data_IF_992833688626
#
_entry.id   IF_992833688626
#
_cell.length_a   1.000
_cell.length_b   1.000
_cell.length_c   1.000
_cell.angle_alpha   90.00
_cell.angle_beta   90.00
_cell.angle_gamma   90.00
#
_symmetry.space_group_name_H-M   'P 1'
#
loop_
_entity.id
_entity.type
_entity.pdbx_description
1 polymer ?
#
# COMPACT_ATOMS: atom_id res chain seq x y z
N UNK A 1 -14.01 17.79 -24.68
CA UNK A 1 -13.71 17.60 -23.20
C UNK A 1 -11.99 17.36 -23.05
N UNK A 2 -11.36 18.24 -22.39
CA UNK A 2 -9.85 18.12 -22.54
C UNK A 2 -9.07 16.57 -22.00
N UNK A 3 -8.50 16.31 -22.45
CA UNK A 3 -7.93 15.17 -21.88
C UNK A 3 -6.81 15.47 -20.76
N UNK A 4 -6.88 15.29 -19.52
CA UNK A 4 -6.10 15.52 -18.43
C UNK A 4 -4.99 15.42 -18.58
N UNK A 5 -4.32 16.50 -18.25
CA UNK A 5 -2.59 16.75 -17.97
C UNK A 5 -1.90 15.89 -17.17
N UNK A 6 -0.87 14.93 -17.77
CA UNK A 6 -0.09 14.02 -16.53
C UNK A 6 0.55 14.54 -15.32
N UNK A 7 0.88 16.21 -15.82
CA UNK A 7 1.75 16.73 -14.54
C UNK A 7 0.38 17.27 -13.58
N UNK A 8 -0.54 17.64 -13.95
CA UNK A 8 -1.60 17.66 -13.53
C UNK A 8 -2.38 16.19 -12.49
N UNK A 9 -2.13 15.39 -13.04
CA UNK A 9 -2.54 13.96 -11.92
C UNK A 9 -1.74 13.42 -11.26
N UNK A 10 -0.33 13.53 -11.26
CA UNK A 10 0.95 13.61 -10.56
C UNK A 10 0.49 14.16 -9.09
N UNK A 11 0.56 15.62 -9.62
CA UNK A 11 0.02 16.85 -8.43
C UNK A 11 -0.73 15.75 -7.36
N UNK A 12 -2.26 15.63 -8.01
CA UNK A 12 -3.05 15.66 -7.96
C UNK A 12 -3.19 14.16 -6.75
N UNK A 13 -2.87 13.09 -7.36
CA UNK A 13 -2.09 11.84 -6.64
C UNK A 13 -1.33 12.33 -5.44
N UNK A 14 -0.28 13.10 -5.45
CA UNK A 14 0.75 13.93 -4.24
C UNK A 14 -0.59 14.31 -3.15
N UNK A 15 -1.33 15.08 -3.97
CA UNK A 15 -2.70 16.27 -2.88
C UNK A 15 -3.28 14.71 -2.14
N UNK A 16 -3.80 13.83 -2.74
CA UNK A 16 -4.23 12.72 -2.33
C UNK A 16 -3.63 11.97 -0.99
N UNK A 17 -2.37 11.51 -1.41
CA UNK A 17 -1.64 11.31 -0.17
C UNK A 17 -1.15 11.60 0.54
N UNK A 18 -0.83 12.91 0.63
CA UNK A 18 -0.97 13.82 2.13
C UNK A 18 -2.20 14.03 3.64
N UNK A 19 -3.51 13.65 2.30
CA UNK A 19 -4.90 12.99 3.51
C UNK A 19 -4.70 12.26 3.78
N UNK A 20 -3.89 10.76 3.00
CA UNK A 20 -3.92 9.45 3.50
C UNK A 20 -2.64 9.56 4.58
N UNK A 21 -1.57 9.87 4.52
CA UNK A 21 -0.61 10.62 5.66
C UNK A 21 -1.51 10.80 6.92
N UNK A 22 -2.20 12.31 6.67
CA UNK A 22 -3.17 12.51 8.07
C UNK A 22 -4.45 11.71 8.09
N UNK A 23 -4.53 10.25 7.87
CA UNK A 23 -5.48 9.50 7.79
C UNK A 23 -7.05 9.90 8.01
N UNK A 24 -6.72 11.03 6.87
CA UNK A 24 -8.64 11.65 5.96
C UNK A 24 -8.32 10.98 5.38
N UNK A 25 -9.16 9.43 5.61
CA UNK A 25 -9.18 8.23 4.63
C UNK A 25 -11.11 8.92 3.68
N UNK A 26 -11.89 9.90 4.54
CA UNK A 26 -13.11 9.89 3.36
C UNK A 26 -12.66 11.16 2.49
N UNK A 27 -11.80 12.30 3.18
CA UNK A 27 -11.70 13.36 2.33
C UNK A 27 -10.53 12.83 0.76
N UNK A 28 -9.42 11.62 1.19
CA UNK A 28 -8.69 11.10 0.23
C UNK A 28 -9.58 10.48 -0.59
N UNK A 29 -10.49 9.69 -0.24
CA UNK A 29 -11.60 9.06 -1.14
C UNK A 29 -12.27 9.83 -2.00
N UNK A 30 -12.83 10.95 -1.66
CA UNK A 30 -13.76 11.80 -2.42
C UNK A 30 -12.60 12.19 -3.30
N UNK A 31 -11.31 12.68 -2.91
CA UNK A 31 -10.77 13.47 -3.65
C UNK A 31 -10.38 12.79 -4.99
N UNK A 32 -9.90 11.48 -4.95
CA UNK A 32 -9.79 10.50 -5.77
C UNK A 32 -10.49 10.40 -6.92
N UNK A 33 -12.26 10.17 -6.26
CA UNK A 33 -13.28 9.62 -7.19
C UNK A 33 -13.41 11.10 -8.13
N UNK A 34 -12.88 12.26 -7.73
CA UNK A 34 -13.19 13.11 -8.17
C UNK A 34 -11.73 13.34 -9.46
N UNK A 35 -10.28 13.18 -9.09
CA UNK A 35 -9.36 12.66 -9.72
C UNK A 35 -10.05 11.60 -11.08
N UNK A 36 -10.41 10.68 -10.50
CA UNK A 36 -10.66 9.41 -11.58
C UNK A 36 -11.99 9.97 -12.64
N UNK A 37 -12.95 10.60 -12.28
CA UNK A 37 -14.37 11.18 -13.42
C UNK A 37 -13.52 12.35 -14.23
N UNK A 38 -12.41 12.95 -13.67
CA UNK A 38 -11.40 13.72 -14.29
C UNK A 38 -11.20 13.14 -15.82
N UNK A 39 -10.61 11.67 -15.97
CA UNK A 39 -10.14 10.79 -17.21
C UNK A 39 -11.22 10.80 -18.28
N UNK A 40 -12.48 11.02 -17.74
CA UNK A 40 -13.36 10.89 -18.74
C UNK A 40 -13.20 9.63 -19.43
N UNK A 41 -13.40 9.29 -20.83
CA UNK A 41 -13.54 8.14 -21.58
C UNK A 41 -11.84 8.44 -22.17
N UNK A 42 -11.47 7.25 -22.05
CA UNK A 42 -10.14 7.10 -22.64
C UNK A 42 -10.34 6.53 -24.35
N UNK A 43 -9.47 6.92 -25.08
CA UNK A 43 -9.04 5.86 -26.26
C UNK A 43 -8.77 4.65 -26.03
N UNK A 44 -9.12 3.86 -26.44
CA UNK A 44 -8.58 2.36 -26.78
C UNK A 44 -7.02 2.06 -26.69
N UNK A 45 -6.44 3.22 -27.46
CA UNK A 45 -4.88 2.74 -27.55
C UNK A 45 -4.11 3.86 -26.59
N UNK A 46 -5.22 4.63 -25.93
CA UNK A 46 -4.34 5.47 -24.61
C UNK A 46 -3.91 5.00 -23.49
N UNK A 47 -2.61 3.99 -24.04
CA UNK A 47 -1.97 3.18 -22.90
C UNK A 47 -1.23 4.49 -21.34
N UNK A 48 -0.95 5.65 -21.66
CA UNK A 48 -0.53 6.74 -20.82
C UNK A 48 -1.76 7.14 -19.92
N UNK A 49 -3.07 7.66 -20.37
CA UNK A 49 -3.98 7.74 -19.62
C UNK A 49 -4.80 6.35 -18.38
N UNK A 50 -4.50 5.38 -19.31
CA UNK A 50 -4.91 4.21 -18.83
C UNK A 50 -3.34 3.65 -17.47
N UNK A 51 -2.68 4.15 -17.54
CA UNK A 51 -2.05 3.92 -16.45
C UNK A 51 -2.06 5.11 -15.06
N UNK A 52 -2.38 5.89 -15.69
CA UNK A 52 -2.74 7.24 -14.73
C UNK A 52 -3.41 7.04 -14.14
N UNK A 53 -4.76 6.82 -14.71
CA UNK A 53 -6.13 6.35 -14.28
C UNK A 53 -5.98 5.43 -13.11
N UNK A 54 -5.54 3.94 -13.64
CA UNK A 54 -5.26 3.02 -12.68
C UNK A 54 -4.69 3.00 -11.30
N UNK A 55 -3.58 3.98 -11.20
CA UNK A 55 -2.89 4.90 -10.57
C UNK A 55 -3.94 5.54 -9.36
N UNK A 56 -4.85 6.26 -9.92
CA UNK A 56 -5.90 6.95 -8.93
C UNK A 56 -7.04 6.01 -8.42
N UNK A 57 -7.35 5.07 -9.48
CA UNK A 57 -7.95 4.05 -8.94
C UNK A 57 -7.64 3.09 -7.70
N UNK A 58 -6.39 2.72 -8.23
CA UNK A 58 -5.52 2.09 -6.88
C UNK A 58 -5.92 2.63 -5.35
N UNK A 59 -5.05 3.97 -5.92
CA UNK A 59 -5.21 4.73 -4.31
C UNK A 59 -6.57 5.11 -3.80
N UNK A 60 -7.79 5.09 -5.41
CA UNK A 60 -9.23 5.58 -4.87
C UNK A 60 -10.16 3.74 -3.43
N UNK A 61 -9.56 2.79 -4.19
CA UNK A 61 -9.46 1.38 -3.91
C UNK A 61 -8.92 1.75 -2.36
N UNK A 62 -8.17 1.60 -2.03
CA UNK A 62 -7.17 1.24 -1.15
C UNK A 62 -7.92 2.07 0.06
N UNK A 63 -8.14 3.85 -0.18
CA UNK A 63 -8.90 4.70 0.85
C UNK A 63 -10.12 4.14 0.91
N UNK A 64 -11.11 3.37 0.08
CA UNK A 64 -12.26 2.68 0.58
C UNK A 64 -12.39 1.34 1.81
N UNK A 65 -11.01 0.54 1.19
CA UNK A 65 -10.93 -0.14 2.02
C UNK A 65 -10.44 0.48 3.26
N UNK A 66 -9.69 0.85 3.54
CA UNK A 66 -9.69 1.82 4.88
C UNK A 66 -10.90 2.38 5.69
N UNK A 67 -11.79 2.40 4.87
CA UNK A 67 -13.52 2.93 5.08
C UNK A 67 -14.70 1.82 5.34
N UNK A 68 -13.94 0.60 5.09
CA UNK A 68 -14.53 -0.31 5.13
C UNK A 68 -15.80 -0.57 3.67
N UNK A 69 -15.54 0.17 2.66
CA UNK A 69 -16.68 0.14 1.48
C UNK A 69 -16.46 -0.62 0.78
N UNK A 70 -16.55 -2.31 1.06
CA UNK A 70 -15.13 -3.28 0.16
C UNK A 70 -15.90 -3.55 -1.44
N UNK A 71 -17.62 -3.23 -1.00
CA UNK A 71 -17.90 -3.63 -2.93
C UNK A 71 -17.54 -1.83 -3.47
N UNK A 72 -17.45 -1.09 -3.07
CA UNK A 72 -16.78 -0.22 -3.60
C UNK A 72 -14.92 0.08 -4.07
N UNK A 73 -14.60 -0.34 -3.18
CA UNK A 73 -13.62 -0.59 -3.49
C UNK A 73 -12.89 -1.77 -4.40
N UNK A 74 -13.63 -3.09 -4.39
CA UNK A 74 -13.67 -4.11 -5.00
C UNK A 74 -13.73 -3.58 -6.81
N UNK A 75 -14.93 -3.01 -7.14
CA UNK A 75 -15.19 -1.99 -8.08
C UNK A 75 -14.05 -1.28 -9.01
N UNK A 76 -13.08 -0.60 -8.27
CA UNK A 76 -12.08 0.26 -8.10
C UNK A 76 -10.97 -0.66 -8.52
N UNK A 77 -10.96 -1.77 -7.79
CA UNK A 77 -9.58 -2.42 -7.91
C UNK A 77 -9.69 -2.80 -9.03
N UNK A 78 -10.68 -3.36 -9.35
CA UNK A 78 -11.19 -4.38 -10.68
C UNK A 78 -10.97 -3.43 -12.07
N UNK A 79 -11.22 -2.11 -11.97
CA UNK A 79 -11.31 -1.11 -13.31
C UNK A 79 -9.97 -0.75 -13.11
N UNK A 80 -8.76 -0.74 -12.09
CA UNK A 80 -7.54 -0.43 -12.05
C UNK A 80 -6.86 -1.23 -12.15
N UNK A 81 -6.79 -2.75 -12.35
CA UNK A 81 -6.12 -4.22 -12.80
C UNK A 81 -6.74 -3.67 -14.29
N UNK A 82 -7.64 -3.65 -14.56
CA UNK A 82 -8.40 -3.27 -16.30
C UNK A 82 -7.38 -2.59 -17.11
N UNK A 83 -7.30 -1.46 -16.64
CA UNK A 83 -6.80 0.04 -16.97
C UNK A 83 -5.08 -0.47 -16.99
N UNK A 84 -4.24 -0.98 -15.91
CA UNK A 84 -3.13 -2.00 -15.39
C UNK A 84 -2.94 -2.63 -16.48
N UNK A 85 -3.64 -3.62 -17.12
CA UNK A 85 -3.20 -4.63 -17.86
C UNK A 85 -3.25 -3.99 -19.25
N UNK A 86 -4.09 -3.17 -19.67
CA UNK A 86 -4.47 -2.16 -21.17
C UNK A 86 -3.38 -1.17 -21.24
N UNK A 87 -2.38 -0.72 -20.35
CA UNK A 87 -1.48 0.31 -20.68
C UNK A 87 -0.14 -0.39 -20.90
N UNK A 88 -0.35 -1.42 -20.33
CA UNK A 88 0.84 -2.29 -21.16
C UNK A 88 2.32 -2.28 -20.33
N UNK A 89 2.32 -1.34 -18.83
CA UNK A 89 3.18 -1.25 -18.20
C UNK A 89 3.39 -1.97 -17.01
N UNK A 90 4.74 -2.38 -16.91
CA UNK A 90 4.57 -3.74 -15.80
C UNK A 90 4.27 -3.22 -14.34
N UNK A 91 5.28 -2.00 -14.44
CA UNK A 91 5.38 -1.43 -12.84
C UNK A 91 4.20 -1.03 -12.02
N UNK A 92 3.01 -0.51 -13.39
CA UNK A 92 1.06 -0.38 -12.94
C UNK A 92 0.90 -1.64 -12.56
N UNK A 93 0.90 -2.60 -13.62
CA UNK A 93 0.69 -3.82 -13.36
C UNK A 93 0.80 -4.26 -11.81
N UNK A 94 1.94 -4.60 -11.59
CA UNK A 94 2.44 -5.10 -10.61
C UNK A 94 1.48 -4.34 -9.37
N UNK A 95 1.40 -2.62 -9.22
CA UNK A 95 0.76 -2.14 -8.51
C UNK A 95 -0.36 -2.43 -8.21
N UNK A 96 -1.35 -2.97 -9.59
CA UNK A 96 -3.12 -3.12 -9.49
C UNK A 96 -2.67 -4.51 -8.75
N UNK A 97 -2.20 -5.87 -9.18
CA UNK A 97 -2.29 -6.97 -8.46
C UNK A 97 -1.71 -6.85 -7.26
N UNK A 98 -0.81 -5.57 -6.03
CA UNK A 98 -0.59 -5.66 -4.82
C UNK A 98 -1.83 -5.22 -4.01
N UNK A 99 -2.51 -4.11 -4.71
CA UNK A 99 -4.13 -3.97 -4.11
C UNK A 99 -5.26 -5.17 -4.23
N UNK A 100 -4.97 -5.45 -5.51
CA UNK A 100 -5.98 -7.20 -5.75
C UNK A 100 -5.55 -7.50 -4.77
N UNK A 101 -4.52 -8.29 -4.60
CA UNK A 101 -3.53 -9.31 -3.40
C UNK A 101 -4.09 -8.84 -2.18
N UNK A 102 -4.17 -7.45 -1.45
CA UNK A 102 -4.30 -7.09 -0.12
C UNK A 102 -5.76 -7.52 -0.10
N UNK A 103 -6.65 -7.03 -1.31
CA UNK A 103 -8.31 -6.78 -1.24
C UNK A 103 -8.55 -8.32 -0.83
N UNK A 104 -7.92 -9.27 -1.64
CA UNK A 104 -7.89 -10.63 -1.74
C UNK A 104 -8.09 -11.02 -0.40
N UNK A 105 -6.57 -11.30 0.30
CA UNK A 105 -6.14 -11.42 1.66
C UNK A 105 -7.27 -11.08 2.87
N UNK A 106 -7.52 -9.50 2.79
CA UNK A 106 -8.75 -8.74 3.58
C UNK A 106 -10.53 -9.28 3.55
N UNK A 107 -10.74 -10.43 2.64
CA UNK A 107 -11.71 -10.77 2.04
C UNK A 107 -11.61 -12.47 2.95
N UNK A 108 -10.80 -13.25 3.09
CA UNK A 108 -10.17 -13.75 3.86
C UNK A 108 -9.85 -14.81 2.47
N UNK A 109 -9.48 -14.60 1.36
CA UNK A 109 -8.81 -15.21 0.09
C UNK A 109 -7.40 -15.28 0.24
N UNK A 110 -6.88 -16.09 1.37
CA UNK A 110 -5.50 -16.05 1.72
C UNK A 110 -4.62 -16.36 0.51
N UNK A 111 -5.08 -17.76 -0.12
CA UNK A 111 -3.85 -18.17 -1.55
C UNK A 111 -4.29 -17.29 -2.55
N UNK A 112 -5.14 -16.65 -2.74
CA UNK A 112 -5.62 -16.06 -4.12
C UNK A 112 -4.63 -14.35 -3.77
N UNK A 113 -4.92 -13.92 -2.53
CA UNK A 113 -3.98 -13.10 -2.49
C UNK A 113 -2.71 -12.92 -2.09
N UNK A 114 -1.86 -14.40 -2.08
CA UNK A 114 -0.56 -14.58 -2.11
C UNK A 114 -0.33 -14.43 -3.56
N UNK A 115 -1.35 -15.16 -4.16
CA UNK A 115 -0.90 -15.59 -5.66
C UNK A 115 -0.49 -14.15 -6.90
N UNK A 116 -1.26 -13.19 -6.07
CA UNK A 116 -1.06 -11.87 -7.24
C UNK A 116 0.12 -10.97 -6.38
N UNK A 117 0.33 -11.48 -4.96
CA UNK A 117 1.81 -10.62 -4.54
C UNK A 117 2.49 -10.83 -5.34
N UNK A 118 3.09 -12.05 -5.15
CA UNK A 118 3.80 -12.70 -5.72
C UNK A 118 3.99 -13.10 -7.53
N UNK A 119 2.78 -12.73 -7.87
CA UNK A 119 3.02 -12.19 -9.22
C UNK A 119 3.34 -10.61 -9.48
N UNK A 120 3.23 -9.62 -9.08
CA UNK A 120 3.45 -8.45 -8.15
C UNK A 120 5.27 -8.33 -8.24
N UNK A 121 5.32 -9.83 -7.23
CA UNK A 121 7.06 -9.31 -6.72
C UNK A 121 8.00 -9.88 -8.61
N UNK A 122 6.88 -11.16 -9.25
CA UNK A 122 7.87 -11.28 -10.59
C UNK A 122 7.76 -10.21 -11.42
N UNK A 123 7.21 -9.23 -11.57
CA UNK A 123 7.23 -8.10 -12.80
C UNK A 123 8.13 -7.18 -12.28
N UNK A 124 8.63 -6.55 -11.06
CA UNK A 124 9.36 -6.28 -10.51
C UNK A 124 10.70 -6.65 -10.13
N UNK A 125 10.92 -8.02 -10.51
CA UNK A 125 12.26 -8.04 -10.22
C UNK A 125 13.45 -7.79 -11.09
N UNK A 126 12.63 -7.65 -12.03
CA UNK A 126 13.99 -6.86 -13.63
C UNK A 126 14.90 -5.40 -12.91
N UNK A 127 14.73 -4.78 -11.92
CA UNK A 127 15.31 -3.72 -12.35
C UNK A 127 15.64 -3.21 -10.44
N UNK A 128 16.43 -2.46 -10.39
CA UNK A 128 17.23 -1.86 -9.20
C UNK A 128 16.95 -0.20 -8.65
N UNK A 129 16.39 0.08 -9.45
CA UNK A 129 15.80 1.43 -9.20
C UNK A 129 14.80 1.35 -8.33
N UNK A 130 14.24 3.01 -7.53
CA UNK A 130 14.31 2.88 -6.67
C UNK A 130 12.79 2.87 -6.15
N UNK A 131 12.26 2.91 -7.76
CA UNK A 131 10.42 3.12 -7.48
C UNK A 131 10.47 1.59 -7.84
N UNK A 132 11.07 0.63 -8.26
CA UNK A 132 10.86 -1.24 -8.22
C UNK A 132 11.42 -1.55 -6.95
N UNK A 133 12.61 -1.28 -6.43
CA UNK A 133 12.74 -1.27 -4.78
C UNK A 133 11.50 -0.97 -3.85
N UNK A 134 10.88 0.27 -4.37
CA UNK A 134 10.14 0.37 -3.14
C UNK A 134 8.32 -0.72 -3.67
N UNK A 135 8.06 -0.99 -4.44
CA UNK A 135 7.51 -1.51 -5.25
C UNK A 135 7.72 -3.24 -4.44
N UNK A 136 8.91 -3.61 -4.32
CA UNK A 136 9.10 -5.11 -4.26
C UNK A 136 8.77 -5.00 -2.45
N UNK A 137 9.72 -3.87 -1.76
CA UNK A 137 9.49 -3.57 -0.56
C UNK A 137 7.61 -3.75 0.33
N UNK A 138 6.85 -2.98 -0.10
CA UNK A 138 5.52 -2.77 -0.25
C UNK A 138 5.07 -4.34 -0.13
N UNK A 139 5.62 -5.16 -1.50
CA UNK A 139 5.19 -6.67 -1.88
C UNK A 139 5.41 -7.40 -0.83
N UNK A 140 6.75 -7.29 0.25
CA UNK A 140 6.79 -8.28 1.09
C UNK A 140 6.20 -7.62 2.42
N UNK A 141 5.71 -6.09 2.94
CA UNK A 141 4.90 -6.09 3.95
C UNK A 141 3.79 -6.40 3.53
N UNK A 142 3.01 -6.58 2.38
CA UNK A 142 2.09 -7.39 2.09
C UNK A 142 1.69 -8.62 2.59
N UNK A 143 2.92 -9.35 2.09
CA UNK A 143 2.93 -10.90 2.51
C UNK A 143 3.37 -11.41 3.49
N UNK A 144 4.44 -10.48 4.60
CA UNK A 144 4.56 -10.63 5.52
C UNK A 144 3.11 -10.64 6.65
N UNK A 145 2.46 -10.04 6.12
CA UNK A 145 1.17 -9.75 6.93
C UNK A 145 0.44 -10.42 6.73
N UNK A 146 0.29 -11.41 5.57
CA UNK A 146 -0.61 -12.35 5.21
C UNK A 146 -0.40 -13.68 5.94
N UNK A 147 1.16 -13.63 5.90
CA UNK A 147 1.69 -14.86 6.46
C UNK A 147 1.62 -15.26 8.34
N UNK A 148 1.76 -13.81 8.77
CA UNK A 148 1.24 -13.58 10.07
C UNK A 148 -0.23 -13.98 10.26
N UNK A 149 -1.13 -13.44 9.56
CA UNK A 149 -2.31 -13.61 9.83
C UNK A 149 -2.80 -14.87 9.39
N UNK A 150 -2.04 -15.88 8.45
CA UNK A 150 -2.31 -17.26 8.50
C UNK A 150 -1.56 -17.89 9.75
N UNK A 151 -0.45 -17.52 10.34
CA UNK A 151 -0.23 -18.51 11.54
C UNK A 151 1.01 -18.56 11.11
N UNK A 152 1.76 -18.30 9.38
CA UNK A 152 3.05 -18.61 9.25
C UNK A 152 4.45 -17.98 10.14
N UNK A 153 4.71 -18.17 11.12
CA UNK A 153 5.15 -16.98 11.38
C UNK A 153 6.39 -16.95 11.35
N UNK A 154 7.53 -17.68 11.16
CA UNK A 154 8.16 -18.14 10.85
C UNK A 154 9.09 -16.94 9.44
N UNK A 155 8.03 -17.32 7.87
CA UNK A 155 7.93 -16.23 7.04
C UNK A 155 7.18 -15.14 7.24
N UNK A 156 6.34 -14.78 7.65
CA UNK A 156 6.25 -13.46 8.28
C UNK A 156 7.29 -12.56 8.76
N UNK A 157 8.03 -13.41 9.75
CA UNK A 157 9.58 -12.87 10.25
C UNK A 157 10.05 -12.05 9.51
N UNK A 158 10.77 -13.08 8.76
CA UNK A 158 11.87 -13.13 7.36
C UNK A 158 11.33 -12.03 6.35
N UNK A 159 10.12 -12.50 6.42
CA UNK A 159 9.46 -11.56 4.77
C UNK A 159 9.76 -9.99 5.53
N UNK A 160 9.13 -9.73 6.95
CA UNK A 160 8.90 -8.52 7.29
C UNK A 160 10.18 -8.14 7.46
N UNK A 161 11.30 -8.50 7.65
CA UNK A 161 12.76 -8.39 7.55
C UNK A 161 13.65 -7.69 6.33
N UNK A 162 12.77 -8.64 5.08
CA UNK A 162 13.33 -8.25 4.00
C UNK A 162 12.61 -7.11 3.57
N UNK A 163 11.49 -6.93 3.91
CA UNK A 163 10.34 -5.50 3.91
C UNK A 163 11.40 -4.25 3.91
N UNK A 164 11.59 -4.20 5.56
CA UNK A 164 12.88 -3.44 5.47
C UNK A 164 13.86 -2.97 5.34
N UNK A 165 14.84 -4.31 4.66
CA UNK A 165 15.93 -4.04 4.04
C UNK A 165 15.40 -3.18 2.87
N UNK A 166 14.67 -4.05 1.44
CA UNK A 166 14.58 -3.44 0.47
C UNK A 166 14.09 -1.90 0.70
N UNK A 167 13.15 -1.55 1.48
CA UNK A 167 12.76 -0.41 2.01
C UNK A 167 13.55 0.66 1.94
N UNK A 168 14.36 0.03 3.25
CA UNK A 168 15.81 0.82 3.35
C UNK A 168 16.75 1.27 2.16
N UNK A 169 16.80 0.45 1.66
CA UNK A 169 17.45 0.76 0.18
C UNK A 169 16.95 1.97 -0.69
N UNK A 170 15.58 1.71 -0.69
CA UNK A 170 14.68 2.80 -1.65
C UNK A 170 14.95 4.21 -0.62
N UNK A 171 15.02 4.05 0.43
CA UNK A 171 14.94 5.28 1.18
C UNK A 171 13.22 5.65 1.48
N UNK A 172 12.41 4.67 1.74
CA UNK A 172 11.24 4.44 2.14
C UNK A 172 11.28 4.39 3.59
N UNK A 173 10.68 5.60 4.14
CA UNK A 173 10.97 5.16 5.43
C UNK A 173 9.52 5.21 6.12
N UNK A 174 8.64 5.83 5.49
CA UNK A 174 7.40 5.09 5.39
C UNK A 174 6.67 3.67 5.55
N UNK A 175 7.52 3.48 4.56
CA UNK A 175 7.39 2.20 4.34
C UNK A 175 8.10 0.80 5.06
N UNK A 176 9.55 1.55 5.93
CA UNK A 176 9.76 0.78 6.77
C UNK A 176 9.39 0.83 8.23
N UNK A 177 8.49 2.12 8.77
CA UNK A 177 7.63 1.56 9.53
C UNK A 177 6.46 0.87 9.51
N UNK A 178 6.03 0.90 8.50
CA UNK A 178 4.95 -0.04 8.15
C UNK A 178 5.14 -1.17 8.32
N UNK A 179 6.43 -1.53 7.88
CA UNK A 179 6.60 -3.53 8.46
C UNK A 179 6.98 -3.62 9.53
N UNK A 180 7.65 -2.40 10.35
CA UNK A 180 7.97 -2.98 11.92
C UNK A 180 6.64 -2.59 12.16
N UNK A 181 5.69 -1.65 12.18
CA UNK A 181 4.39 -2.05 12.60
C UNK A 181 3.74 -2.84 12.27
N UNK A 182 3.75 -3.97 11.49
CA UNK A 182 3.25 -5.06 10.35
C UNK A 182 3.55 -6.26 11.51
N UNK A 183 5.14 -5.87 11.91
CA UNK A 183 5.70 -7.24 12.42
C UNK A 183 5.40 -6.52 14.02
N UNK A 184 4.81 -5.53 14.72
CA UNK A 184 4.11 -5.62 16.06
C UNK A 184 2.99 -6.30 15.95
N UNK A 185 2.18 -6.08 15.12
CA UNK A 185 0.56 -6.69 15.29
C UNK A 185 1.07 -8.05 14.95
N UNK A 186 1.71 -8.49 14.29
CA UNK A 186 2.17 -10.17 14.55
C UNK A 186 2.18 -10.62 15.85
N UNK A 187 3.02 -10.15 16.42
CA UNK A 187 3.71 -10.43 17.90
C UNK A 187 2.77 -10.27 18.75
N UNK A 188 1.91 -9.21 18.55
CA UNK A 188 0.34 -8.79 19.89
C UNK A 188 -0.71 -10.38 19.02
N UNK A 189 -0.67 -10.51 17.87
CA UNK A 189 -1.52 -11.84 17.50
C UNK A 189 -1.06 -12.92 19.04
N UNK A 190 0.33 -13.22 18.40
CA UNK A 190 1.10 -13.86 19.84
C UNK A 190 1.35 -14.05 21.12
N UNK A 191 0.78 -13.13 21.41
CA UNK A 191 1.08 -12.47 22.99
C UNK A 191 2.42 -12.32 23.28
N UNK A 192 2.84 -12.10 22.15
CA UNK A 192 4.46 -11.67 22.80
C UNK A 192 4.50 -10.19 22.88
N UNK A 193 3.77 -9.73 23.66
CA UNK A 193 3.69 -7.89 24.30
C UNK A 193 4.82 -7.55 24.57
N UNK A 194 6.20 -8.12 24.83
CA UNK A 194 7.29 -7.25 25.10
C UNK A 194 7.73 -6.88 24.22
N UNK A 195 8.12 -7.79 22.35
CA UNK A 195 8.63 -7.58 21.58
C UNK A 195 7.11 -7.05 20.62
N UNK A 196 6.36 -7.01 20.94
CA UNK A 196 5.34 -6.14 20.09
C UNK A 196 5.59 -4.50 20.48
N UNK A 197 5.99 -4.21 21.71
CA UNK A 197 6.39 -2.62 21.90
C UNK A 197 7.51 -2.62 21.38
N UNK A 198 8.20 -3.07 21.64
CA UNK A 198 9.62 -2.87 20.69
C UNK A 198 9.76 -2.67 19.20
N UNK A 199 8.80 -3.52 18.64
CA UNK A 199 8.12 -3.59 17.04
C UNK A 199 7.66 -1.41 16.92
N UNK A 200 7.05 -2.08 17.93
CA UNK A 200 5.86 -0.28 17.93
C UNK A 200 6.46 0.60 18.15
N UNK A 201 7.70 0.84 19.00
CA UNK A 201 8.52 1.63 19.01
C UNK A 201 9.38 2.49 17.81
N UNK A 202 9.90 1.28 17.31
CA UNK A 202 10.80 1.25 15.84
C UNK A 202 9.68 1.81 14.57
N UNK A 203 8.25 1.19 14.86
CA UNK A 203 7.94 1.98 13.91
C UNK A 203 7.16 3.43 13.88
N UNK A 204 7.06 4.16 15.23
CA UNK A 204 7.15 5.29 15.58
C UNK A 204 8.33 6.24 15.45
N UNK A 205 9.70 5.53 15.61
CA UNK A 205 10.76 6.23 15.49
C UNK A 205 10.72 6.43 13.57
N UNK A 206 10.16 5.71 12.73
CA UNK A 206 10.14 5.84 11.44
C UNK A 206 9.26 7.06 10.91
N UNK A 207 7.86 6.66 11.26
CA UNK A 207 7.02 7.75 11.24
C UNK A 207 7.17 9.08 11.47
N UNK A 208 7.86 9.38 12.52
CA UNK A 208 8.21 10.85 13.17
C UNK A 208 9.38 11.01 12.04
N UNK A 209 10.03 10.56 11.45
CA UNK A 209 11.13 10.73 10.14
C UNK A 209 10.83 11.11 9.16
N UNK A 210 9.46 10.27 8.92
CA UNK A 210 8.74 10.81 7.68
C UNK A 210 7.57 12.12 7.92
N UNK A 211 7.58 12.79 9.02
CA UNK A 211 6.87 13.55 9.76
C UNK A 211 5.47 13.07 9.64
N UNK A 212 5.05 11.98 9.46
CA UNK A 212 3.39 11.51 9.98
C UNK A 212 3.06 11.57 11.34
N UNK A 213 3.00 12.40 11.94
CA UNK A 213 2.77 13.12 13.34
C UNK A 213 1.72 12.03 13.68
N UNK A 214 0.66 12.14 13.24
CA UNK A 214 -1.12 11.69 13.48
C UNK A 214 -0.40 10.58 13.64
N UNK A 215 -0.12 9.71 12.88
CA UNK A 215 0.04 7.97 12.76
C UNK A 215 0.88 7.62 13.82
N UNK A 216 2.34 8.31 14.13
CA UNK A 216 3.14 7.89 15.41
C UNK A 216 2.35 8.92 16.23
N UNK A 217 1.58 9.51 16.82
CA UNK A 217 0.99 9.79 17.60
C UNK A 217 -0.45 8.97 18.34
N UNK A 218 -0.72 7.96 17.57
CA UNK A 218 -1.62 6.95 17.67
C UNK A 218 -0.92 5.65 18.00
N UNK A 219 0.41 5.36 17.51
CA UNK A 219 1.23 4.34 17.85
C UNK A 219 1.56 4.67 19.33
N UNK A 220 1.72 5.69 19.93
CA UNK A 220 2.13 6.09 20.77
C UNK A 220 0.85 5.78 22.15
N UNK A 221 0.04 6.18 21.93
CA UNK A 221 -1.33 5.69 22.19
C UNK A 221 -1.87 4.79 22.89
N UNK A 222 -1.14 3.50 21.85
CA UNK A 222 -1.18 2.06 21.93
C UNK A 222 -0.39 1.80 23.08
N UNK A 223 1.09 2.11 23.06
CA UNK A 223 1.94 1.72 23.93
C UNK A 223 1.79 1.89 25.41
N UNK A 224 0.86 3.04 25.84
CA UNK A 224 0.61 3.92 26.53
C UNK A 224 1.49 4.47 27.46
N UNK A 225 1.18 4.96 28.95
CA UNK A 225 2.34 6.13 29.31
C UNK A 225 3.16 5.25 30.12
N UNK A 226 4.23 4.65 29.39
CA UNK A 226 5.12 3.71 30.12
C UNK A 226 6.50 3.54 29.00
N UNK A 227 6.99 5.04 28.57
CA UNK A 227 8.43 5.36 28.53
C UNK A 227 9.00 5.53 29.54
N UNK A 228 9.64 4.68 30.32
CA UNK A 228 10.42 4.24 31.15
C UNK A 228 12.13 4.74 30.74
#
# INVERSE_FOLDING_TARGET
>A
MGRIDPGDVAKDLQEGEDRERRLRWDEAASFYDGVVRGFGTLDPGDRSGRAMRAAALLRLGNALMRLGRWEEARARLDDALHDAKASGQADVLAQALLGAGVFAAERGEAVRGEGFIVEALTLLHGRDDRASLQGRGWAFVNLGTLYGRTGRLDLAFVTLAKAREVLGAAQAWAGVAAAWEAQAQVRRGIGDEDRWREDLAEAVIFYDREGMKEKADQLRGMLGKKLV
#
